data_IF_101092962718
#
_entry.id   IF_101092962718
#
_cell.length_a   1.000
_cell.length_b   1.000
_cell.length_c   1.000
_cell.angle_alpha   90.00
_cell.angle_beta   90.00
_cell.angle_gamma   90.00
#
_symmetry.space_group_name_H-M   'P 1'
#
loop_
_entity.id
_entity.type
_entity.pdbx_description
1 polymer ?
#
# COMPACT_ATOMS: atom_id res chain seq x y z
N UNK A 1 4.19 31.14 -4.24
CA UNK A 1 4.68 30.10 -3.38
C UNK A 1 5.41 28.85 -3.90
N UNK A 2 5.59 28.34 -5.13
CA UNK A 2 6.49 27.52 -5.86
C UNK A 2 7.78 28.35 -5.57
N UNK A 3 7.55 29.16 -6.38
CA UNK A 3 9.09 29.76 -7.06
C UNK A 3 9.43 30.28 -5.80
N UNK A 4 9.27 30.50 -4.43
CA UNK A 4 9.81 30.84 -3.67
C UNK A 4 10.54 30.17 -2.45
N UNK A 5 9.89 28.93 -2.73
CA UNK A 5 10.68 27.60 -2.28
C UNK A 5 11.34 26.63 -3.07
N UNK A 6 11.16 26.49 -4.31
CA UNK A 6 11.53 25.48 -5.34
C UNK A 6 12.40 25.83 -6.42
N UNK A 7 12.41 27.14 -6.67
CA UNK A 7 13.19 28.30 -7.45
C UNK A 7 12.13 28.58 -8.68
N UNK A 8 13.28 29.04 -9.58
CA UNK A 8 12.53 29.99 -11.10
C UNK A 8 12.85 29.08 -12.15
N UNK A 9 13.57 28.23 -11.94
CA UNK A 9 14.33 27.60 -13.61
C UNK A 9 13.38 25.88 -13.29
N UNK A 10 13.12 25.29 -14.45
CA UNK A 10 12.83 24.01 -14.86
C UNK A 10 13.60 22.36 -13.69
N UNK A 11 15.16 23.01 -13.75
CA UNK A 11 15.66 22.35 -13.01
C UNK A 11 15.55 22.20 -11.55
N UNK A 12 15.64 23.97 -11.22
CA UNK A 12 15.69 23.64 -9.53
C UNK A 12 14.25 23.02 -9.16
N UNK A 13 13.37 23.42 -9.70
CA UNK A 13 11.75 22.35 -9.79
C UNK A 13 12.21 21.08 -9.19
N UNK A 14 12.73 20.19 -10.54
CA UNK A 14 13.39 18.95 -10.59
C UNK A 14 14.16 18.36 -9.25
N UNK A 15 15.02 19.07 -9.07
CA UNK A 15 15.77 19.14 -7.61
C UNK A 15 15.11 19.53 -6.52
N UNK A 16 13.98 20.75 -6.27
CA UNK A 16 13.46 20.18 -5.31
C UNK A 16 12.51 19.24 -4.68
N UNK A 17 12.08 18.67 -6.11
CA UNK A 17 11.02 17.52 -5.96
C UNK A 17 11.99 16.29 -5.26
N UNK A 18 13.33 16.37 -5.81
CA UNK A 18 14.16 14.86 -5.46
C UNK A 18 14.84 15.17 -4.53
N UNK A 19 14.90 16.16 -3.66
CA UNK A 19 15.50 17.06 -2.33
C UNK A 19 14.43 16.36 -1.30
N UNK A 20 13.21 16.55 -2.04
CA UNK A 20 11.98 16.32 -0.58
C UNK A 20 11.43 15.18 -0.65
N UNK A 21 12.34 14.12 -1.42
CA UNK A 21 11.79 12.63 -1.55
C UNK A 21 13.15 11.85 -1.21
N UNK A 22 14.08 12.41 -0.87
CA UNK A 22 15.69 11.72 -0.62
C UNK A 22 15.75 10.66 -2.15
N UNK A 23 16.03 9.45 -1.98
CA UNK A 23 16.13 8.48 -2.48
C UNK A 23 15.14 7.25 -3.23
N UNK A 24 13.76 7.72 -2.49
CA UNK A 24 12.69 7.78 -2.98
C UNK A 24 12.40 7.83 -4.07
N UNK A 25 11.92 6.71 -5.43
CA UNK A 25 11.58 7.08 -6.44
C UNK A 25 10.48 6.98 -6.68
N UNK A 26 9.40 6.03 -5.90
CA UNK A 26 8.14 5.81 -6.00
C UNK A 26 7.24 7.00 -6.36
N UNK A 27 7.22 8.12 -5.59
CA UNK A 27 6.72 9.34 -5.60
C UNK A 27 7.17 10.38 -6.53
N UNK A 28 8.57 10.34 -6.57
CA UNK A 28 9.26 11.41 -6.73
C UNK A 28 9.17 11.41 -8.46
N UNK A 29 9.59 10.52 -9.44
CA UNK A 29 9.14 9.84 -10.56
C UNK A 29 7.83 9.79 -11.41
N UNK A 30 6.75 9.58 -10.46
CA UNK A 30 5.38 10.14 -10.69
C UNK A 30 5.09 11.67 -10.88
N UNK A 31 5.40 12.03 -9.81
CA UNK A 31 5.52 13.53 -9.88
C UNK A 31 6.33 14.50 -11.03
N UNK A 32 7.80 14.32 -11.55
CA UNK A 32 8.52 14.31 -12.09
C UNK A 32 7.76 14.09 -13.64
N UNK A 33 6.92 12.91 -14.07
CA UNK A 33 6.48 12.42 -14.79
C UNK A 33 5.34 13.39 -15.44
N UNK A 34 4.55 13.72 -14.35
CA UNK A 34 3.63 14.85 -14.54
C UNK A 34 4.05 16.28 -14.66
N UNK A 35 5.01 16.67 -14.03
CA UNK A 35 5.57 17.94 -14.52
C UNK A 35 6.14 18.28 -15.95
N UNK A 36 6.93 16.92 -16.47
CA UNK A 36 7.23 16.53 -17.86
C UNK A 36 5.91 16.50 -18.73
N UNK A 37 4.86 16.00 -18.68
CA UNK A 37 3.76 15.85 -19.52
C UNK A 37 2.91 17.33 -19.51
N UNK A 38 3.20 18.59 -18.35
CA UNK A 38 2.74 19.63 -18.46
C UNK A 38 3.97 20.37 -18.88
N UNK A 39 5.09 20.30 -19.86
CA UNK A 39 6.01 20.72 -19.81
C UNK A 39 6.70 21.70 -19.09
N UNK A 40 6.72 21.45 -17.68
CA UNK A 40 6.85 22.22 -16.93
C UNK A 40 8.59 21.75 -16.53
N UNK A 41 9.02 20.71 -16.77
CA UNK A 41 10.49 20.21 -16.67
C UNK A 41 11.05 19.59 -18.16
N UNK A 42 12.13 19.39 -18.62
CA UNK A 42 12.90 18.68 -19.71
C UNK A 42 12.15 16.52 -19.77
N UNK A 43 11.72 16.47 -20.29
CA UNK A 43 11.96 14.59 -19.96
C UNK A 43 13.55 14.04 -19.62
N UNK A 44 14.74 15.05 -19.77
CA UNK A 44 15.87 14.79 -18.95
C UNK A 44 15.73 14.43 -17.92
N UNK A 45 15.14 15.37 -16.73
CA UNK A 45 14.97 15.10 -15.32
C UNK A 45 14.49 13.88 -15.13
N UNK A 46 13.65 13.34 -15.60
CA UNK A 46 12.87 12.28 -15.42
C UNK A 46 13.48 10.86 -15.20
N UNK A 47 13.99 10.26 -14.10
CA UNK A 47 14.58 9.34 -14.08
C UNK A 47 13.76 8.01 -14.35
N UNK A 48 14.84 6.98 -15.15
CA UNK A 48 13.78 5.56 -16.17
C UNK A 48 13.58 4.48 -14.66
N UNK A 49 12.28 4.28 -15.19
CA UNK A 49 11.89 3.08 -14.69
C UNK A 49 12.22 1.86 -15.26
N UNK A 50 12.11 0.71 -14.94
CA UNK A 50 12.55 -0.46 -15.46
C UNK A 50 11.22 -1.65 -15.24
N UNK A 51 10.20 -0.96 -16.12
CA UNK A 51 8.90 -1.66 -16.34
C UNK A 51 8.93 -3.16 -16.99
N UNK A 52 10.00 -3.19 -17.71
CA UNK A 52 10.46 -4.76 -18.36
C UNK A 52 10.69 -5.72 -17.03
N UNK A 53 10.85 -5.14 -15.68
CA UNK A 53 11.34 -6.43 -14.53
C UNK A 53 9.29 -7.08 -14.50
N UNK A 54 8.51 -6.00 -14.98
CA UNK A 54 7.23 -6.33 -14.91
C UNK A 54 6.34 -7.82 -15.63
N UNK A 55 7.54 -8.13 -16.75
CA UNK A 55 7.44 -9.14 -17.56
C UNK A 55 8.06 -10.53 -16.67
N UNK A 56 8.45 -10.47 -15.18
CA UNK A 56 9.06 -11.93 -14.59
C UNK A 56 8.18 -12.03 -13.91
N UNK A 57 8.23 -13.71 -13.43
CA UNK A 57 6.55 -14.07 -12.89
C UNK A 57 6.84 -13.31 -11.29
N UNK A 58 5.43 -12.97 -10.51
CA UNK A 58 5.59 -12.28 -9.26
C UNK A 58 6.13 -13.13 -8.45
N UNK A 59 6.78 -14.25 -8.49
CA UNK A 59 6.92 -15.24 -7.47
C UNK A 59 8.60 -15.24 -7.46
N UNK A 60 9.13 -14.63 -8.27
CA UNK A 60 10.34 -14.01 -8.01
C UNK A 60 10.57 -12.84 -7.42
N UNK A 61 9.69 -12.05 -7.30
CA UNK A 61 9.87 -10.67 -6.29
C UNK A 61 9.78 -11.19 -5.15
N UNK A 62 8.60 -12.38 -4.95
CA UNK A 62 9.08 -12.80 -3.59
C UNK A 62 10.10 -13.42 -3.05
N UNK A 63 10.80 -14.51 -4.09
CA UNK A 63 11.93 -14.60 -3.93
C UNK A 63 13.03 -13.79 -3.38
N UNK A 64 13.08 -13.03 -4.15
CA UNK A 64 14.15 -11.85 -4.28
C UNK A 64 13.52 -10.97 -2.83
N UNK A 65 12.59 -11.26 -1.70
CA UNK A 65 12.17 -10.41 -0.71
C UNK A 65 12.04 -9.05 -1.85
N UNK A 66 11.57 -8.94 -2.84
CA UNK A 66 11.02 -7.76 -3.42
C UNK A 66 9.27 -7.32 -3.97
N UNK A 67 8.52 -7.93 -2.88
CA UNK A 67 7.17 -8.35 -2.68
C UNK A 67 6.61 -6.53 -2.92
N UNK A 68 7.20 -5.67 -2.68
CA UNK A 68 6.79 -4.44 -2.54
C UNK A 68 6.82 -3.85 -4.25
N UNK A 69 7.46 -4.27 -5.45
CA UNK A 69 7.23 -4.18 -6.58
C UNK A 69 5.92 -4.78 -7.35
N UNK A 70 5.32 -5.29 -6.64
CA UNK A 70 3.86 -5.84 -6.71
C UNK A 70 3.05 -4.80 -6.66
N UNK A 71 2.52 -3.84 -5.42
CA UNK A 71 1.85 -2.57 -5.36
C UNK A 71 2.72 -2.16 -5.85
N UNK A 72 3.85 -1.62 -6.14
CA UNK A 72 3.78 -0.70 -7.40
C UNK A 72 3.93 -0.89 -9.22
N UNK A 73 3.55 -2.43 -9.16
CA UNK A 73 3.42 -2.38 -10.51
C UNK A 73 2.54 -1.14 -11.14
N UNK A 74 1.45 -1.31 -10.99
CA UNK A 74 0.80 -0.09 -12.09
C UNK A 74 1.41 1.14 -12.39
N UNK A 75 1.98 2.04 -11.02
CA UNK A 75 2.71 2.88 -11.82
C UNK A 75 4.49 2.65 -12.39
N UNK A 76 4.78 1.55 -12.08
CA UNK A 76 5.87 0.90 -12.82
C UNK A 76 5.24 0.59 -14.23
N UNK A 77 4.36 0.03 -14.24
CA UNK A 77 4.53 -0.35 -16.13
C UNK A 77 3.98 1.07 -16.92
N UNK A 78 3.32 1.62 -16.71
CA UNK A 78 2.55 3.13 -17.24
C UNK A 78 3.32 3.99 -17.12
N UNK A 79 3.83 4.95 -16.02
CA UNK A 79 4.83 5.58 -16.23
C UNK A 79 6.48 5.31 -17.11
N UNK A 80 6.97 3.77 -16.50
CA UNK A 80 7.83 3.36 -17.27
C UNK A 80 7.69 3.23 -18.65
N UNK A 81 6.94 2.92 -18.97
CA UNK A 81 6.71 2.85 -20.52
C UNK A 81 6.32 4.59 -20.83
N UNK A 82 5.69 5.07 -20.41
CA UNK A 82 5.72 7.06 -20.87
C UNK A 82 7.10 7.35 -21.11
N UNK A 83 8.11 7.37 -20.04
CA UNK A 83 9.06 7.20 -20.12
C UNK A 83 9.79 7.29 -21.09
N UNK A 84 10.25 5.94 -21.55
CA UNK A 84 10.55 5.08 -22.78
C UNK A 84 10.16 5.48 -23.67
N UNK A 85 8.81 5.88 -24.07
CA UNK A 85 8.07 6.79 -25.26
C UNK A 85 8.66 7.64 -25.71
N UNK A 86 8.89 8.74 -24.45
CA UNK A 86 9.62 10.47 -24.31
C UNK A 86 11.00 10.39 -24.91
N UNK A 87 11.45 9.48 -23.73
CA UNK A 87 12.56 8.98 -23.82
C UNK A 87 13.63 7.81 -23.79
N UNK A 88 13.68 7.01 -24.99
CA UNK A 88 14.03 5.95 -25.42
C UNK A 88 15.45 6.41 -24.66
N UNK A 89 16.01 4.61 -24.18
CA UNK A 89 17.44 4.77 -23.89
C UNK A 89 18.12 4.58 -25.33
N UNK A 90 19.52 5.44 -25.29
CA UNK A 90 20.19 5.11 -26.52
C UNK A 90 20.97 3.71 -26.49
N UNK A 91 21.11 3.44 -25.92
CA UNK A 91 21.60 1.99 -25.95
C UNK A 91 20.99 0.76 -26.60
N UNK A 92 21.36 0.37 -27.80
CA UNK A 92 20.06 -0.17 -28.37
C UNK A 92 19.62 -1.29 -28.29
N UNK A 93 20.51 -2.51 -27.77
CA UNK A 93 20.01 -3.68 -27.46
C UNK A 93 19.12 -3.95 -26.34
N UNK A 94 19.38 -2.63 -24.98
CA UNK A 94 17.86 -1.87 -23.67
C UNK A 94 17.40 -2.26 -24.21
N UNK A 95 16.99 -0.66 -25.58
CA UNK A 95 16.10 -0.37 -26.20
C UNK A 95 14.60 -1.33 -26.67
N UNK A 96 15.68 -2.48 -27.56
CA UNK A 96 15.18 -3.64 -28.07
C UNK A 96 14.47 -4.26 -27.10
N UNK A 97 14.74 -4.43 -26.03
CA UNK A 97 14.39 -5.46 -25.43
C UNK A 97 13.38 -4.58 -24.79
N UNK A 98 13.47 -3.18 -23.95
CA UNK A 98 12.09 -2.47 -23.56
C UNK A 98 10.91 -2.38 -24.10
N UNK A 99 10.95 -2.20 -25.57
CA UNK A 99 10.03 -2.92 -26.96
C UNK A 99 9.51 -3.35 -26.62
N UNK A 100 10.14 -4.39 -26.92
CA UNK A 100 9.95 -6.34 -26.51
C UNK A 100 8.66 -6.42 -25.63
N UNK A 101 8.90 -5.65 -24.15
CA UNK A 101 8.16 -6.12 -22.88
C UNK A 101 6.98 -5.04 -22.63
N UNK A 102 7.04 -4.03 -23.71
CA UNK A 102 5.48 -3.32 -23.72
C UNK A 102 4.18 -3.74 -23.51
N UNK A 103 3.92 -4.74 -24.97
CA UNK A 103 3.06 -5.47 -24.49
C UNK A 103 2.71 -6.66 -23.35
N UNK A 104 3.66 -6.91 -23.57
CA UNK A 104 3.91 -8.30 -21.88
C UNK A 104 3.18 -7.78 -20.80
N UNK A 105 3.84 -6.39 -20.72
CA UNK A 105 3.70 -5.58 -19.47
C UNK A 105 2.61 -4.68 -19.15
N UNK A 106 1.71 -4.42 -20.21
CA UNK A 106 0.21 -3.89 -20.36
C UNK A 106 -0.22 -5.38 -20.08
N UNK A 107 -0.23 -6.44 -20.56
CA UNK A 107 -1.15 -7.78 -20.18
C UNK A 107 -1.31 -7.89 -18.67
N UNK A 108 0.17 -7.93 -18.38
CA UNK A 108 -0.05 -7.63 -16.77
C UNK A 108 -1.00 -6.18 -16.33
N UNK A 109 -0.83 -5.46 -16.32
CA UNK A 109 -1.34 -4.11 -15.90
C UNK A 109 -2.57 -4.25 -16.09
N UNK A 110 -3.72 -4.99 -16.98
CA UNK A 110 -4.49 -5.50 -17.60
C UNK A 110 -5.14 -6.69 -16.48
N UNK A 111 -4.39 -7.45 -16.15
CA UNK A 111 -4.70 -8.89 -15.08
C UNK A 111 -4.57 -8.42 -13.99
N UNK A 112 -4.01 -7.11 -13.27
CA UNK A 112 -4.38 -6.82 -11.89
C UNK A 112 -4.93 -5.41 -11.63
N UNK A 113 -5.48 -4.68 -12.62
CA UNK A 113 -6.90 -3.83 -12.73
C UNK A 113 -8.24 -4.36 -11.80
N UNK A 114 -8.04 -3.86 -10.90
CA UNK A 114 -9.89 -4.20 -10.09
C UNK A 114 -10.40 -3.96 -10.99
N UNK A 115 -11.85 -4.50 -11.11
CA UNK A 115 -12.94 -4.64 -12.29
C UNK A 115 -13.59 -3.45 -12.06
N UNK A 116 -13.57 -2.50 -10.79
CA UNK A 116 -14.31 -1.26 -10.82
C UNK A 116 -13.05 0.07 -11.85
N UNK A 117 -11.97 -0.64 -12.17
CA UNK A 117 -10.68 0.39 -12.85
C UNK A 117 -9.65 1.15 -12.30
N UNK A 118 -9.96 1.23 -10.50
CA UNK A 118 -9.00 2.05 -9.75
C UNK A 118 -8.50 1.56 -9.09
N UNK A 119 -7.00 1.85 -9.23
CA UNK A 119 -5.83 0.62 -9.07
C UNK A 119 -6.01 1.20 -6.98
N UNK A 120 -5.89 0.16 -6.31
CA UNK A 120 -5.72 0.13 -4.90
C UNK A 120 -7.13 1.35 -4.48
N UNK A 121 -8.11 1.50 -5.00
CA UNK A 121 -9.11 2.50 -4.63
C UNK A 121 -8.56 3.83 -4.98
N UNK A 122 -7.34 4.55 -4.91
CA UNK A 122 -6.63 5.84 -5.32
C UNK A 122 -6.81 6.02 -6.81
N UNK A 123 -7.41 7.34 -6.44
CA UNK A 123 -7.85 8.21 -7.44
C UNK A 123 -6.00 8.85 -7.88
N UNK A 124 -5.44 9.06 -7.25
CA UNK A 124 -4.11 9.87 -7.39
C UNK A 124 -3.33 8.49 -8.62
N UNK A 125 -3.05 6.73 -7.84
CA UNK A 125 -2.75 6.19 -8.67
C UNK A 125 -3.30 6.23 -10.22
N UNK A 126 -4.68 6.16 -9.89
CA UNK A 126 -5.37 5.45 -11.28
C UNK A 126 -5.07 6.81 -12.29
N UNK A 127 -5.07 8.05 -11.42
CA UNK A 127 -4.69 9.32 -12.80
C UNK A 127 -3.58 9.39 -13.23
N UNK A 128 -2.32 8.65 -12.57
CA UNK A 128 -0.98 8.75 -13.27
C UNK A 128 -0.92 7.58 -14.34
N UNK A 129 -1.49 6.40 -13.82
CA UNK A 129 -1.75 5.16 -14.62
C UNK A 129 -2.52 5.65 -16.06
N UNK A 130 -3.42 6.20 -16.14
CA UNK A 130 -4.21 7.06 -16.91
C UNK A 130 -3.42 7.57 -18.24
N UNK A 131 -3.15 8.69 -17.41
CA UNK A 131 -1.98 9.65 -17.87
C UNK A 131 -0.66 9.39 -18.43
N UNK A 132 -0.22 8.72 -17.83
CA UNK A 132 1.07 7.85 -18.49
C UNK A 132 0.49 6.86 -19.60
N UNK A 133 -0.68 6.27 -19.88
CA UNK A 133 -1.06 5.41 -21.02
C UNK A 133 -1.62 6.38 -22.36
N UNK A 134 -2.10 7.27 -21.41
CA UNK A 134 -2.70 7.79 -22.80
C UNK A 134 -1.12 8.59 -23.47
N UNK A 135 -0.34 9.27 -22.75
CA UNK A 135 0.93 9.97 -23.49
C UNK A 135 1.86 8.81 -24.49
N UNK A 136 1.78 7.73 -23.80
CA UNK A 136 2.07 6.77 -25.09
C UNK A 136 1.93 5.97 -25.51
N UNK A 137 1.12 6.87 -26.01
CA UNK A 137 0.29 6.32 -27.71
C UNK A 137 -0.94 4.87 -27.02
N UNK A 138 -0.95 4.92 -25.46
CA UNK A 138 -1.93 3.92 -25.45
C UNK A 138 -2.96 4.59 -24.93
N UNK A 139 -3.77 5.44 -25.82
CA UNK A 139 -5.54 6.05 -24.75
C UNK A 139 -6.33 5.20 -25.25
N UNK A 140 -6.49 4.40 -26.36
CA UNK A 140 -7.57 3.09 -26.73
C UNK A 140 -7.17 1.87 -26.18
N UNK A 141 -6.24 1.95 -24.87
CA UNK A 141 -6.14 0.43 -23.79
C UNK A 141 -7.47 0.53 -23.10
N UNK A 142 -7.81 -0.95 -22.85
CA UNK A 142 -8.62 -0.87 -21.66
C UNK A 142 -8.32 -0.46 -20.76
N UNK A 143 -7.05 -0.37 -19.99
CA UNK A 143 -6.67 0.02 -18.95
C UNK A 143 -7.26 1.17 -18.80
N UNK A 144 -6.57 2.32 -19.42
CA UNK A 144 -6.89 3.81 -19.52
C UNK A 144 -8.47 4.22 -19.46
N UNK A 145 -9.25 3.51 -20.21
CA UNK A 145 -10.53 3.88 -20.10
C UNK A 145 -11.34 3.64 -19.19
N UNK A 146 -10.87 2.28 -17.98
CA UNK A 146 -11.71 1.82 -17.33
C UNK A 146 -10.99 2.76 -15.80
N UNK A 147 -9.81 3.30 -16.60
CA UNK A 147 -9.56 4.12 -15.31
C UNK A 147 -9.91 5.51 -15.47
N UNK A 148 -10.23 6.13 -16.63
CA UNK A 148 -11.09 7.35 -16.35
C UNK A 148 -12.69 6.82 -15.90
N UNK A 149 -13.23 6.04 -16.78
CA UNK A 149 -14.78 5.52 -16.00
C UNK A 149 -14.60 5.71 -14.53
N UNK A 150 -13.50 4.85 -13.49
CA UNK A 150 -12.98 5.13 -12.35
C UNK A 150 -12.94 6.61 -11.93
N UNK A 151 -12.07 7.35 -12.75
CA UNK A 151 -11.94 8.62 -11.98
C UNK A 151 -12.99 9.68 -12.33
N UNK A 152 -13.80 9.69 -13.48
CA UNK A 152 -15.17 9.92 -13.69
C UNK A 152 -16.21 9.86 -12.69
N UNK A 153 -16.35 8.63 -12.58
CA UNK A 153 -17.14 7.97 -11.09
C UNK A 153 -16.67 8.34 -9.70
N UNK A 154 -15.58 8.97 -9.51
CA UNK A 154 -14.89 9.17 -7.94
C UNK A 154 -15.04 10.85 -7.89
N UNK A 155 -15.56 12.23 -8.95
CA UNK A 155 -15.74 12.98 -9.05
C UNK A 155 -17.16 13.19 -8.27
N UNK A 156 -16.40 14.43 -6.82
CA UNK A 156 -17.26 14.92 -6.04
C UNK A 156 -17.89 16.07 -6.23
N UNK A 157 -19.08 16.31 -5.68
CA UNK A 157 -19.90 17.48 -6.08
C UNK A 157 -19.60 18.65 -6.09
N UNK A 158 -18.35 19.11 -5.65
CA UNK A 158 -17.78 20.56 -5.57
C UNK A 158 -16.43 20.14 -6.67
N UNK A 159 -16.38 19.07 -8.04
CA UNK A 159 -15.29 18.91 -8.67
C UNK A 159 -13.90 18.30 -8.12
N UNK A 160 -13.89 18.07 -6.85
CA UNK A 160 -12.59 17.57 -6.20
C UNK A 160 -12.67 15.64 -6.51
N UNK A 161 -11.56 14.79 -6.59
CA UNK A 161 -11.42 13.96 -5.88
C UNK A 161 -11.15 13.41 -4.42
N UNK A 162 -11.62 12.31 -3.79
CA UNK A 162 -10.94 12.14 -3.06
C UNK A 162 -9.38 11.28 -3.23
N UNK A 163 -8.57 10.89 -2.57
CA UNK A 163 -6.90 10.10 -2.82
C UNK A 163 -7.89 9.08 -2.51
N UNK A 164 -8.34 8.57 -1.63
CA UNK A 164 -9.08 6.87 -1.13
C UNK A 164 -10.67 6.77 -1.69
N UNK A 165 -11.02 6.44 -2.70
CA UNK A 165 -12.60 6.49 -2.81
C UNK A 165 -13.47 5.45 -1.89
N UNK A 166 -13.34 4.96 -1.26
CA UNK A 166 -13.63 4.38 -0.14
C UNK A 166 -12.88 3.48 1.48
N UNK A 167 -13.01 4.22 2.26
CA UNK A 167 -12.46 3.63 3.61
C UNK A 167 -13.05 3.41 4.31
N UNK A 168 -14.42 2.31 4.23
CA UNK A 168 -15.33 1.87 5.28
C UNK A 168 -14.68 0.87 6.10
N UNK A 169 -13.49 0.03 6.15
CA UNK A 169 -12.97 -1.11 7.00
C UNK A 169 -12.31 -0.21 8.36
N UNK A 170 -11.61 0.33 7.49
CA UNK A 170 -10.51 1.41 8.73
C UNK A 170 -11.42 2.51 9.64
N UNK A 171 -12.28 3.77 8.65
CA UNK A 171 -13.08 4.09 9.78
C UNK A 171 -14.28 3.17 10.06
N UNK A 172 -14.84 2.24 10.06
CA UNK A 172 -15.20 1.15 10.83
C UNK A 172 -14.74 0.75 12.03
N UNK A 173 -13.46 0.33 11.90
CA UNK A 173 -12.57 -0.27 13.22
C UNK A 173 -11.89 1.04 14.13
N UNK A 174 -12.04 2.39 13.47
CA UNK A 174 -11.70 3.62 14.15
C UNK A 174 -12.99 4.01 14.93
N UNK A 175 -13.94 4.01 14.57
CA UNK A 175 -15.12 4.04 15.39
C UNK A 175 -15.61 3.36 16.47
N UNK A 176 -15.19 2.33 16.02
CA UNK A 176 -15.46 1.32 17.27
C UNK A 176 -14.31 1.21 18.35
N UNK A 177 -13.01 1.53 17.98
CA UNK A 177 -12.14 1.46 18.93
C UNK A 177 -12.39 3.05 19.93
N UNK A 178 -12.84 3.84 18.82
CA UNK A 178 -13.32 5.16 19.98
C UNK A 178 -14.16 5.11 20.71
N UNK A 179 -15.11 4.58 20.52
CA UNK A 179 -16.54 4.19 21.39
C UNK A 179 -15.81 3.08 22.69
N UNK A 180 -15.52 1.97 22.23
CA UNK A 180 -14.63 1.62 23.34
C UNK A 180 -13.74 2.25 24.54
N UNK A 181 -13.08 3.00 23.61
CA UNK A 181 -11.99 3.47 24.73
C UNK A 181 -12.93 4.75 25.53
N UNK A 182 -14.15 5.32 24.55
CA UNK A 182 -15.18 6.30 25.69
C UNK A 182 -16.00 5.72 26.61
N UNK A 183 -16.04 4.37 26.45
CA UNK A 183 -16.64 3.37 26.95
C UNK A 183 -18.14 3.15 26.42
N UNK A 184 -18.48 4.24 25.38
CA UNK A 184 -19.93 4.06 24.71
C UNK A 184 -20.18 2.68 24.03
N UNK A 185 -19.64 1.81 23.69
CA UNK A 185 -19.65 0.54 22.47
C UNK A 185 -21.50 0.07 23.74
N UNK A 186 -21.97 0.25 24.46
CA UNK A 186 -23.21 -0.17 24.50
C UNK A 186 -24.22 1.00 23.76
N UNK A 187 -24.01 2.13 23.66
CA UNK A 187 -24.93 2.97 22.58
C UNK A 187 -25.13 2.43 21.39
N UNK A 188 -23.93 1.51 20.51
CA UNK A 188 -24.79 0.54 19.60
C UNK A 188 -26.02 -0.39 19.06
N UNK A 189 -26.24 -0.72 20.35
CA UNK A 189 -26.99 -2.03 20.73
C UNK A 189 -26.69 -3.02 20.39
N UNK A 190 -27.30 -3.71 19.27
CA UNK A 190 -26.60 -5.17 18.85
C UNK A 190 -25.59 -4.57 17.61
N UNK A 191 -24.94 -5.05 18.12
CA UNK A 191 -23.19 -4.78 17.82
C UNK A 191 -22.74 -6.27 16.67
N UNK A 192 -23.86 -7.57 16.88
CA UNK A 192 -23.64 -8.66 15.97
C UNK A 192 -23.39 -8.21 14.53
N UNK A 193 -24.40 -7.51 13.86
CA UNK A 193 -24.27 -7.09 12.52
C UNK A 193 -22.81 -6.77 12.07
N UNK A 194 -22.56 -5.97 12.76
CA UNK A 194 -21.38 -4.89 12.55
C UNK A 194 -19.68 -5.62 12.89
N UNK A 195 -20.20 -6.85 13.78
CA UNK A 195 -19.07 -7.78 14.05
C UNK A 195 -19.10 -8.59 12.40
N UNK A 196 -20.01 -9.21 12.66
CA UNK A 196 -19.72 -9.81 11.08
C UNK A 196 -19.41 -9.36 10.30
N UNK A 197 -19.74 -7.81 9.63
CA UNK A 197 -19.20 -7.36 8.63
C UNK A 197 -18.02 -7.39 8.42
N UNK A 198 -17.36 -6.99 9.58
CA UNK A 198 -16.12 -6.84 10.20
C UNK A 198 -15.28 -8.11 9.91
N UNK A 199 -15.54 -9.43 10.58
CA UNK A 199 -14.89 -10.65 9.98
C UNK A 199 -14.87 -10.85 8.41
N UNK A 200 -16.23 -10.43 7.64
CA UNK A 200 -16.43 -10.89 6.31
C UNK A 200 -15.06 -10.01 5.76
N UNK A 201 -14.66 -9.08 5.79
CA UNK A 201 -13.14 -8.17 5.29
C UNK A 201 -12.41 -8.68 5.71
N UNK A 202 -12.17 -10.16 6.35
CA UNK A 202 -10.30 -10.55 6.52
C UNK A 202 -10.23 -11.62 5.51
N UNK A 203 -9.48 -11.00 4.71
CA UNK A 203 -8.87 -12.13 3.83
C UNK A 203 -8.39 -13.38 3.87
N UNK A 204 -9.38 -14.35 3.43
CA UNK A 204 -9.40 -15.60 3.46
C UNK A 204 -8.71 -16.48 2.20
N UNK A 205 -8.02 -15.94 1.23
CA UNK A 205 -7.13 -16.64 0.67
C UNK A 205 -6.12 -15.14 -0.30
N UNK A 206 -5.20 -15.94 -0.51
CA UNK A 206 -3.81 -15.02 -1.07
C UNK A 206 -4.81 -14.21 -2.17
N UNK A 207 -3.86 -12.73 -1.56
CA UNK A 207 -4.56 -11.27 -2.25
C UNK A 207 -4.21 -11.36 -4.48
N UNK A 208 -5.13 -11.38 -5.03
CA UNK A 208 -4.50 -11.47 -6.12
C UNK A 208 -3.88 -10.86 -6.94
N UNK A 209 -3.75 -9.37 -6.71
CA UNK A 209 -2.89 -8.28 -7.30
C UNK A 209 -2.06 -8.41 -6.60
N UNK A 210 -1.42 -8.74 -5.45
CA UNK A 210 -0.23 -8.48 -4.58
C UNK A 210 0.44 -9.76 -4.10
N UNK A 211 -0.25 -10.82 -3.89
CA UNK A 211 0.33 -12.24 -3.77
C UNK A 211 0.59 -11.86 -1.79
N UNK A 212 -0.33 -10.69 -1.10
CA UNK A 212 -0.43 -10.85 -0.08
C UNK A 212 -0.78 -12.31 0.72
N UNK A 213 -0.27 -12.74 1.66
CA UNK A 213 -1.28 -14.16 2.66
C UNK A 213 -2.06 -13.87 3.23
N UNK A 214 -3.07 -14.87 3.22
CA UNK A 214 -4.62 -14.58 4.03
C UNK A 214 -4.40 -14.24 5.39
N UNK A 215 -5.24 -13.96 5.87
CA UNK A 215 -5.65 -13.12 7.58
C UNK A 215 -5.35 -11.74 8.09
N UNK A 216 -4.95 -10.99 6.51
CA UNK A 216 -4.80 -9.54 7.02
C UNK A 216 -6.23 -8.80 6.70
N UNK A 217 -6.44 -7.39 7.46
CA UNK A 217 -7.74 -6.83 6.92
C UNK A 217 -6.89 -5.55 6.00
N UNK A 218 -7.97 -4.64 5.10
CA UNK A 218 -7.40 -3.62 4.68
C UNK A 218 -8.57 -2.70 4.65
N UNK A 219 -8.33 -1.23 4.49
CA UNK A 219 -8.91 0.14 4.36
C UNK A 219 -10.49 -0.18 3.85
N UNK A 220 -10.56 -1.04 2.99
CA UNK A 220 -11.95 -0.87 2.18
C UNK A 220 -12.31 -2.59 1.59
N UNK A 221 -13.78 -2.83 1.63
CA UNK A 221 -14.30 -3.97 1.77
C UNK A 221 -14.26 -4.16 -0.34
N UNK A 222 -13.26 -2.91 -0.97
CA UNK A 222 -13.55 -3.49 -2.43
C UNK A 222 -12.52 -3.57 -3.15
N UNK A 223 -12.27 -4.24 -4.34
CA UNK A 223 -11.49 -4.88 -5.25
C UNK A 223 -10.10 -4.68 -4.76
N UNK A 224 -9.61 -3.60 -4.93
CA UNK A 224 -8.47 -2.60 -5.09
C UNK A 224 -8.10 -2.38 -3.58
N UNK A 225 -8.40 -2.49 -2.13
CA UNK A 225 -7.88 -2.82 -0.67
C UNK A 225 -6.66 -3.83 -1.24
N UNK A 226 -5.79 -3.76 -0.06
CA UNK A 226 -4.57 -4.72 0.18
C UNK A 226 -4.68 -4.67 1.72
N UNK A 227 -4.78 -5.57 2.11
CA UNK A 227 -3.91 -6.29 3.63
C UNK A 227 -2.84 -5.82 3.92
N UNK A 228 -2.84 -4.80 5.12
CA UNK A 228 -1.93 -3.51 5.60
C UNK A 228 -1.64 -3.61 7.15
N UNK A 229 -0.57 -3.20 7.89
CA UNK A 229 -0.31 -3.10 8.99
C UNK A 229 -1.11 -2.15 10.19
N UNK A 230 -1.36 -1.24 9.36
CA UNK A 230 -2.19 -0.17 10.13
C UNK A 230 -4.08 -0.39 10.37
N UNK A 231 -4.75 -1.08 9.29
CA UNK A 231 -5.83 -2.02 8.96
C UNK A 231 -6.07 -3.70 10.05
N UNK A 232 -4.97 -4.36 9.39
CA UNK A 232 -4.76 -5.15 10.55
C UNK A 232 -5.46 -5.03 12.15
N UNK A 233 -4.18 -4.45 12.66
CA UNK A 233 -3.93 -4.38 14.07
C UNK A 233 -5.79 -3.75 14.56
N UNK A 234 -6.00 -2.70 13.83
CA UNK A 234 -7.24 -1.57 13.73
C UNK A 234 -8.70 -2.65 13.77
N UNK A 235 -8.37 -3.78 13.18
CA UNK A 235 -9.36 -5.07 13.21
C UNK A 235 -9.82 -5.36 14.43
N UNK A 236 -8.11 -6.40 14.68
CA UNK A 236 -8.14 -6.96 16.09
C UNK A 236 -8.85 -6.55 17.09
N UNK A 237 -8.08 -5.32 17.10
CA UNK A 237 -8.78 -4.40 18.65
C UNK A 237 -10.73 -4.31 18.61
N UNK A 238 -10.51 -3.69 17.26
CA UNK A 238 -12.12 -3.66 17.05
C UNK A 238 -13.20 -4.61 17.24
N UNK A 239 -12.71 -6.39 16.96
CA UNK A 239 -13.21 -7.47 16.66
C UNK A 239 -13.15 -7.35 18.17
N UNK A 240 -11.79 -7.62 19.29
CA UNK A 240 -12.27 -8.11 20.57
C UNK A 240 -12.53 -7.11 21.44
N UNK A 241 -12.78 -5.85 21.28
CA UNK A 241 -13.65 -4.75 22.11
C UNK A 241 -15.33 -4.80 21.61
N UNK A 242 -15.94 -5.53 20.43
CA UNK A 242 -17.05 -6.12 20.53
C UNK A 242 -17.59 -7.31 20.60
N UNK A 243 -16.35 -7.85 21.62
CA UNK A 243 -16.76 -9.29 22.21
C UNK A 243 -16.35 -10.68 21.40
N UNK A 244 -15.97 -10.70 20.41
CA UNK A 244 -15.84 -11.59 19.70
C UNK A 244 -15.68 -12.82 20.03
N UNK A 245 -15.78 -13.78 20.14
CA UNK A 245 -14.89 -14.95 20.74
C UNK A 245 -13.85 -15.21 19.86
N UNK A 246 -12.99 -15.68 20.62
CA UNK A 246 -11.76 -16.11 20.01
C UNK A 246 -11.56 -17.19 19.33
N UNK A 247 -11.17 -17.32 18.04
CA UNK A 247 -10.63 -18.53 17.40
C UNK A 247 -9.70 -17.92 15.92
N UNK A 248 -10.27 -18.73 14.52
CA UNK A 248 -9.67 -18.58 13.73
C UNK A 248 -9.26 -17.24 12.97
N UNK A 249 -10.09 -16.64 13.33
CA UNK A 249 -9.75 -14.97 12.76
C UNK A 249 -8.81 -14.66 13.14
N UNK A 250 -8.61 -14.45 14.59
CA UNK A 250 -7.44 -14.20 15.22
C UNK A 250 -6.06 -14.67 15.58
N UNK A 251 -6.05 -15.25 15.66
CA UNK A 251 -5.03 -16.49 14.88
C UNK A 251 -4.07 -16.26 13.37
N UNK A 252 -5.34 -16.10 12.68
CA UNK A 252 -5.03 -15.77 11.59
C UNK A 252 -4.25 -14.61 10.87
N UNK A 253 -4.86 -13.01 11.66
CA UNK A 253 -4.64 -12.18 12.04
C UNK A 253 -3.33 -11.64 12.80
N UNK A 254 -3.31 -11.82 13.69
CA UNK A 254 -1.54 -12.25 14.56
C UNK A 254 -0.56 -13.01 13.59
N UNK A 255 -1.01 -13.94 12.93
CA UNK A 255 -0.27 -15.20 12.12
C UNK A 255 0.71 -13.99 10.72
N UNK A 256 -0.45 -13.06 10.21
CA UNK A 256 -0.26 -12.56 9.28
C UNK A 256 0.53 -11.09 9.87
N UNK A 257 0.73 -10.12 10.79
CA UNK A 257 1.15 -9.58 11.19
C UNK A 257 2.91 -9.77 11.84
N UNK A 258 2.90 -11.12 12.40
CA UNK A 258 3.73 -11.68 12.22
C UNK A 258 5.12 -12.28 10.70
N UNK A 259 4.05 -12.72 10.12
CA UNK A 259 4.76 -12.83 8.77
C UNK A 259 4.99 -11.49 7.90
N UNK A 260 4.49 -10.31 8.57
CA UNK A 260 4.63 -9.60 7.69
C UNK A 260 6.12 -8.39 8.54
N UNK A 261 6.33 -8.58 9.89
CA UNK A 261 6.96 -7.90 10.53
C UNK A 261 8.49 -8.01 10.27
N UNK A 262 9.50 -6.87 10.01
CA UNK A 262 10.36 -6.72 9.20
C UNK A 262 11.63 -7.47 10.22
N UNK A 263 13.13 -7.74 9.95
CA UNK A 263 14.10 -7.90 10.67
C UNK A 263 14.33 -7.41 11.72
N UNK A 264 14.26 -5.97 11.99
CA UNK A 264 14.66 -5.25 12.98
C UNK A 264 13.47 -4.71 13.46
N UNK A 265 12.27 -5.66 13.69
CA UNK A 265 11.35 -5.95 14.54
C UNK A 265 10.38 -4.93 14.47
N UNK A 266 10.47 -3.92 13.39
CA UNK A 266 9.56 -2.90 13.03
C UNK A 266 8.44 -3.25 12.17
N UNK A 267 7.19 -2.92 12.05
CA UNK A 267 6.28 -3.38 10.73
C UNK A 267 6.44 -2.18 9.67
N UNK A 268 6.31 -2.55 8.88
CA UNK A 268 5.94 -1.93 7.26
C UNK A 268 4.66 -2.20 6.88
N UNK A 269 4.71 -1.16 5.82
CA UNK A 269 2.96 -1.15 5.81
C UNK A 269 2.64 -2.17 4.72
N UNK A 270 2.90 -2.20 3.67
CA UNK A 270 2.07 -3.62 3.19
C UNK A 270 3.11 -5.31 2.90
N UNK A 271 4.72 -5.39 2.94
CA UNK A 271 5.35 -6.13 2.51
C UNK A 271 6.26 -5.70 3.24
N UNK A 272 6.74 -7.30 3.72
CA UNK A 272 8.24 -7.55 4.33
C UNK A 272 9.54 -6.88 2.82
N UNK A 273 10.59 -6.59 3.06
CA UNK A 273 10.70 -6.23 1.54
C UNK A 273 12.66 -6.04 2.58
N UNK A 274 13.46 -5.21 2.04
CA UNK A 274 14.98 -4.80 2.15
C UNK A 274 14.89 -3.76 2.89
N UNK A 275 13.39 -3.19 3.66
CA UNK A 275 13.34 -2.21 4.14
C UNK A 275 14.10 -0.70 3.68
N UNK A 276 14.00 -0.34 2.50
CA UNK A 276 14.80 0.85 1.73
C UNK A 276 13.05 1.90 1.22
N UNK A 277 12.61 0.69 0.99
CA UNK A 277 11.48 1.58 0.39
C UNK A 277 10.25 2.09 0.75
N UNK A 278 9.33 2.64 0.46
CA UNK A 278 8.23 3.56 1.45
C UNK A 278 7.18 1.89 2.13
N UNK A 279 6.59 1.40 1.44
CA UNK A 279 6.23 0.00 2.06
C UNK A 279 6.35 -1.04 2.70
N UNK A 280 7.93 -1.06 2.27
CA UNK A 280 9.07 -2.50 3.10
C UNK A 280 9.73 -1.64 4.26
N UNK A 281 9.70 -0.54 4.52
CA UNK A 281 10.60 0.18 5.90
C UNK A 281 9.53 0.24 6.82
N UNK A 282 10.11 -0.26 7.91
CA UNK A 282 9.34 -0.03 9.22
C UNK A 282 8.70 1.17 10.03
N UNK A 283 7.67 1.22 10.02
CA UNK A 283 7.07 2.48 11.00
C UNK A 283 7.09 2.59 12.40
N UNK A 284 7.34 3.36 13.17
CA UNK A 284 6.88 3.83 14.67
C UNK A 284 5.57 3.84 14.91
N UNK A 285 4.50 4.13 14.10
CA UNK A 285 3.21 4.26 14.47
C UNK A 285 2.68 3.06 13.86
N UNK A 286 3.16 2.44 12.82
CA UNK A 286 2.52 0.76 12.20
C UNK A 286 3.38 -0.14 13.77
N UNK A 287 3.94 -0.12 14.17
CA UNK A 287 4.72 -1.04 14.91
C UNK A 287 4.11 -1.19 16.40
N UNK A 288 3.56 0.78 16.71
CA UNK A 288 3.42 0.40 18.04
C UNK A 288 1.75 0.50 17.76
N UNK A 289 1.00 0.61 16.77
CA UNK A 289 -0.71 -0.33 16.39
C UNK A 289 -0.79 -1.47 16.75
N UNK A 290 0.38 -2.48 16.12
CA UNK A 290 0.62 -3.51 15.88
C UNK A 290 0.61 -4.11 17.51
N UNK A 291 1.73 -3.31 17.99
CA UNK A 291 1.75 -4.00 19.80
C UNK A 291 0.55 -3.55 20.74
N UNK A 292 -0.18 -2.82 20.62
CA UNK A 292 -1.72 -2.40 20.88
C UNK A 292 -2.29 -3.38 20.76
N UNK A 293 -2.38 -4.18 19.81
CA UNK A 293 -3.36 -5.38 19.31
C UNK A 293 -3.00 -6.83 19.84
N UNK A 294 -1.60 -6.56 19.89
CA UNK A 294 -0.99 -7.76 21.04
C UNK A 294 -0.85 -7.58 22.15
N UNK A 295 -0.27 -6.73 22.88
CA UNK A 295 -0.35 -6.46 24.02
C UNK A 295 -1.14 -7.36 24.92
N UNK A 296 -2.60 -7.00 24.57
CA UNK A 296 -3.39 -7.89 25.72
C UNK A 296 -3.66 -9.35 25.45
N UNK A 297 -3.09 -10.41 24.41
CA UNK A 297 -2.39 -11.47 24.45
C UNK A 297 -1.46 -12.12 24.99
N UNK A 298 -0.49 -11.34 24.96
CA UNK A 298 0.79 -11.90 25.45
C UNK A 298 0.62 -12.67 26.91
N UNK A 299 0.04 -12.25 27.82
CA UNK A 299 -0.26 -12.51 28.86
C UNK A 299 -1.23 -13.69 29.39
N UNK A 300 -2.20 -13.79 27.71
CA UNK A 300 -3.39 -15.29 28.08
C UNK A 300 -2.63 -16.19 26.65
N UNK A 301 -1.39 -15.90 26.34
CA UNK A 301 -1.20 -16.90 25.05
C UNK A 301 -0.85 -18.07 25.37
N UNK A 302 -0.27 -18.46 26.39
CA UNK A 302 0.27 -19.49 26.89
C UNK A 302 -0.83 -20.54 28.05
N UNK A 303 -1.78 -19.71 28.49
CA UNK A 303 -2.51 -20.16 28.96
C UNK A 303 -4.08 -20.80 28.68
N UNK A 304 -4.46 -19.89 27.59
CA UNK A 304 -5.81 -19.34 26.97
C UNK A 304 -5.51 -21.13 25.51
N UNK A 305 -5.87 -22.24 25.09
CA UNK A 305 -6.13 -22.89 24.43
C UNK A 305 -6.01 -22.72 22.99
N UNK A 306 -6.82 -21.32 22.67
CA UNK A 306 -7.32 -21.08 21.33
C UNK A 306 -5.83 -20.12 21.02
N UNK A 307 -5.12 -19.29 22.27
CA UNK A 307 -3.72 -18.58 21.80
C UNK A 307 -2.76 -19.04 21.52
N UNK A 308 -2.82 -20.37 22.75
CA UNK A 308 -1.38 -21.28 22.23
C UNK A 308 -0.63 -21.53 21.14
N UNK A 309 -1.27 -21.92 19.82
CA UNK A 309 -0.61 -22.13 18.94
C UNK A 309 0.39 -21.28 17.87
N UNK A 310 -0.42 -19.66 18.72
CA UNK A 310 0.36 -18.66 18.30
C UNK A 310 1.49 -17.89 19.26
N UNK A 311 1.17 -18.66 20.57
CA UNK A 311 2.00 -17.98 21.49
C UNK A 311 3.12 -16.89 21.22
N UNK A 312 4.26 -18.35 20.37
CA UNK A 312 5.31 -18.16 19.90
C UNK A 312 5.26 -16.78 19.04
N UNK A 313 4.46 -16.92 18.31
CA UNK A 313 4.43 -15.72 17.04
C UNK A 313 3.99 -14.24 18.11
N UNK A 314 3.02 -14.32 18.99
CA UNK A 314 2.80 -13.04 19.75
C UNK A 314 3.99 -12.61 20.57
N UNK A 315 4.55 -13.54 21.12
CA UNK A 315 5.98 -13.32 21.75
C UNK A 315 7.22 -12.28 20.96
N UNK A 316 7.54 -13.27 19.93
CA UNK A 316 8.32 -12.65 18.85
C UNK A 316 8.01 -11.21 18.27
N UNK A 317 6.79 -11.46 17.90
CA UNK A 317 6.12 -10.11 17.66
C UNK A 317 5.94 -8.97 18.35
N UNK A 318 5.75 -9.03 19.78
CA UNK A 318 5.81 -7.83 21.21
C UNK A 318 7.05 -7.87 21.21
N UNK A 319 8.03 -8.64 21.48
CA UNK A 319 9.51 -8.41 22.04
C UNK A 319 10.23 -7.84 20.67
N UNK A 320 10.18 -7.94 19.50
CA UNK A 320 10.57 -7.31 18.50
C UNK A 320 10.34 -6.23 18.29
N UNK A 321 8.69 -5.91 18.20
CA UNK A 321 8.42 -4.67 18.18
C UNK A 321 8.82 -3.60 18.92
N UNK A 322 8.81 -3.73 20.51
CA UNK A 322 9.06 -3.18 21.26
C UNK A 322 10.89 -2.72 21.37
N UNK A 323 11.25 -3.73 21.14
CA UNK A 323 12.55 -3.54 20.61
C UNK A 323 13.12 -2.44 19.58
N UNK A 324 12.25 -2.80 18.86
CA UNK A 324 12.43 -1.42 17.73
C UNK A 324 12.14 -0.25 18.02
N UNK A 325 10.70 -0.04 18.68
CA UNK A 325 10.80 1.44 19.05
C UNK A 325 11.38 2.12 20.60
N UNK A 326 12.05 1.23 20.99
CA UNK A 326 13.20 1.87 21.81
C UNK A 326 14.40 1.94 20.98
N UNK A 327 14.53 1.43 20.30
CA UNK A 327 15.90 1.95 19.56
C UNK A 327 15.40 3.38 18.55
N UNK A 328 14.19 3.62 18.15
CA UNK A 328 13.93 4.71 17.66
C UNK A 328 13.17 5.82 18.42
N UNK A 329 13.58 5.72 19.82
CA UNK A 329 12.92 6.68 20.15
C UNK A 329 14.85 7.88 20.68
N UNK A 330 13.81 9.31 20.67
CA UNK A 330 14.80 9.91 20.57
C UNK A 330 15.19 10.31 21.95
N UNK A 331 16.38 10.80 22.43
CA UNK A 331 17.08 11.55 23.70
C UNK A 331 15.93 12.27 24.15
N UNK A 332 14.70 13.02 23.98
CA UNK A 332 13.93 13.55 24.20
C UNK A 332 12.01 13.12 24.92
N UNK A 333 12.52 11.69 24.39
CA UNK A 333 11.57 10.36 24.68
C UNK A 333 10.74 10.92 23.31
N UNK A 334 10.59 11.40 22.34
CA UNK A 334 9.77 11.53 20.92
C UNK A 334 10.56 10.53 20.18
#
# INVERSE_FOLDING_TARGET
WIVAHAGQTPAQWAEAVRASYGKDRTFSVAILTTCALARLVPWSEVPPLPFELACLPQSWYRLASLPVVSYALPALIAIGQCIHAHRPTWFLPWRWLRNACRGPSLRVLAAIQPSNGGFLEATPLTAFVAMALASSGNAGHPVAAKGCDFLEASVRPDGSWPIDTNLATWVTTLAVNALAAGKDLPSLGDAGPLRDWLLAQQYRVRHPFTGADPGGWAWTPLLGGVPDADDTPGALIALTNLGTPKGGWLRAGVGWLGGLQNRDGGMPTFCRGWGKLPFDRSGTDLTAHALRAIAPLREQAETDPELKPIATEVRVLFEGGLEYLARQQNSDGS
#
